data_IF_649695631569
#
_entry.id   IF_649695631569
#
_cell.length_a   1.000
_cell.length_b   1.000
_cell.length_c   1.000
_cell.angle_alpha   90.00
_cell.angle_beta   90.00
_cell.angle_gamma   90.00
#
_symmetry.space_group_name_H-M   'P 1'
#
loop_
_entity.id
_entity.type
_entity.pdbx_description
1 polymer ?
#
# COMPACT_ATOMS: atom_id res chain seq x y z
N UNK A 1 0.32 -13.18 17.70
CA UNK A 1 0.64 -12.97 15.80
C UNK A 1 -0.59 -13.34 15.40
N UNK A 2 -1.22 -12.30 14.53
CA UNK A 2 -2.40 -12.68 13.70
C UNK A 2 -2.25 -13.24 12.30
N UNK A 3 -2.59 -13.47 11.41
CA UNK A 3 -2.31 -14.16 10.09
C UNK A 3 -3.71 -13.84 8.92
N UNK A 4 -2.98 -13.39 8.24
CA UNK A 4 -4.58 -12.10 7.36
C UNK A 4 -3.87 -13.21 6.17
N UNK A 5 -4.92 -12.68 4.73
CA UNK A 5 -5.22 -12.75 3.25
C UNK A 5 -3.45 -11.98 2.74
N UNK A 6 -2.80 -12.49 1.84
CA UNK A 6 -1.88 -12.46 1.26
C UNK A 6 -2.03 -11.17 0.48
N UNK A 7 -3.50 -11.31 0.04
CA UNK A 7 -3.33 -9.88 -1.22
C UNK A 7 -3.61 -8.79 -0.45
N UNK A 8 -3.29 -8.40 0.75
CA UNK A 8 -3.42 -7.48 1.68
C UNK A 8 -2.21 -6.59 1.57
N UNK A 9 -1.36 -7.46 1.14
CA UNK A 9 0.16 -6.42 0.99
C UNK A 9 0.23 -6.31 -0.49
N UNK A 10 0.74 -4.99 -0.90
CA UNK A 10 1.26 -4.82 -2.17
C UNK A 10 2.96 -4.37 -2.05
N UNK A 11 3.68 -3.71 -2.94
CA UNK A 11 5.44 -3.66 -2.50
C UNK A 11 5.07 -2.05 -2.73
N UNK A 12 5.62 -1.35 -2.06
CA UNK A 12 6.08 0.42 -2.83
C UNK A 12 6.17 0.39 -3.73
N UNK A 13 5.40 1.00 -4.90
CA UNK A 13 5.53 1.60 -6.39
C UNK A 13 6.99 1.70 -6.40
N UNK A 14 7.39 3.20 -5.38
CA UNK A 14 8.62 3.93 -5.18
C UNK A 14 10.09 3.34 -5.57
N UNK A 15 10.21 2.17 -5.04
CA UNK A 15 11.50 1.41 -5.73
C UNK A 15 11.76 0.76 -6.67
N UNK A 16 10.23 0.45 -7.26
CA UNK A 16 10.54 -0.15 -8.98
C UNK A 16 10.16 0.96 -9.61
N UNK A 17 9.83 2.22 -9.58
CA UNK A 17 10.20 3.37 -10.02
C UNK A 17 11.93 3.96 -10.15
N UNK A 18 12.36 3.74 -8.90
CA UNK A 18 13.69 4.34 -9.22
C UNK A 18 14.79 3.27 -9.64
N UNK A 19 14.47 2.15 -9.74
CA UNK A 19 14.83 1.26 -10.10
C UNK A 19 14.81 1.09 -11.83
N UNK A 20 13.48 1.48 -12.71
CA UNK A 20 13.44 1.59 -13.69
C UNK A 20 13.54 3.38 -14.43
N UNK A 21 13.85 3.89 -13.11
CA UNK A 21 14.67 5.01 -14.16
C UNK A 21 15.91 5.08 -14.13
N UNK A 22 16.38 4.16 -13.27
CA UNK A 22 17.76 4.49 -13.33
C UNK A 22 18.44 2.88 -13.97
N UNK A 23 17.36 2.20 -14.96
CA UNK A 23 17.89 1.29 -16.01
C UNK A 23 18.14 2.16 -17.62
N UNK A 24 20.14 2.18 -17.37
CA UNK A 24 20.24 2.37 -19.03
C UNK A 24 19.41 1.38 -20.21
N UNK A 25 19.11 1.97 -20.95
CA UNK A 25 18.44 1.57 -22.21
C UNK A 25 19.49 0.99 -23.29
N UNK A 26 20.86 1.30 -22.71
CA UNK A 26 21.56 0.82 -23.51
C UNK A 26 22.73 -0.25 -23.47
N UNK A 27 22.15 -1.51 -22.16
CA UNK A 27 23.05 -3.01 -21.49
C UNK A 27 22.29 -4.14 -21.97
N UNK A 28 23.34 -4.51 -22.54
CA UNK A 28 22.37 -6.22 -23.15
C UNK A 28 22.85 -6.71 -22.01
N UNK A 29 22.28 -6.96 -20.66
CA UNK A 29 22.36 -7.80 -19.27
C UNK A 29 20.55 -7.41 -19.41
N UNK A 30 20.31 -8.71 -19.03
CA UNK A 30 19.00 -9.49 -18.39
C UNK A 30 17.94 -8.43 -17.66
N UNK A 31 16.63 -7.90 -18.02
CA UNK A 31 16.16 -6.60 -17.31
C UNK A 31 16.02 -7.68 -15.95
N UNK A 32 16.33 -6.85 -14.60
CA UNK A 32 16.03 -7.39 -13.35
C UNK A 32 14.49 -6.50 -13.01
N UNK A 33 14.01 -5.48 -14.01
CA UNK A 33 12.25 -4.93 -13.41
C UNK A 33 11.57 -5.95 -13.95
N UNK A 34 11.96 -7.07 -15.01
CA UNK A 34 10.29 -7.68 -15.56
C UNK A 34 9.86 -8.39 -14.40
N UNK A 35 10.54 -9.11 -13.92
CA UNK A 35 10.20 -10.07 -13.26
C UNK A 35 9.09 -9.05 -11.98
N UNK A 36 9.44 -7.92 -11.65
CA UNK A 36 9.08 -7.61 -10.68
C UNK A 36 7.82 -6.38 -11.12
N UNK A 37 7.54 -6.36 -12.30
CA UNK A 37 6.78 -5.17 -12.93
C UNK A 37 5.75 -6.53 -13.56
N UNK A 38 5.91 -8.18 -13.81
CA UNK A 38 4.88 -9.12 -13.76
C UNK A 38 4.50 -9.03 -12.63
N UNK A 39 5.15 -9.34 -11.20
CA UNK A 39 4.33 -9.81 -10.24
C UNK A 39 3.44 -8.42 -9.35
N UNK A 40 3.81 -7.54 -10.17
CA UNK A 40 2.89 -6.05 -9.48
C UNK A 40 1.92 -5.61 -10.69
N UNK A 41 1.85 -6.48 -11.65
CA UNK A 41 1.35 -6.26 -13.02
C UNK A 41 -0.19 -6.07 -12.26
N UNK A 42 -0.90 -7.23 -11.41
CA UNK A 42 -2.43 -6.43 -11.57
C UNK A 42 -2.54 -5.15 -10.21
N UNK A 43 -1.69 -4.80 -9.71
CA UNK A 43 -1.22 -4.05 -9.41
C UNK A 43 -0.88 -2.81 -9.90
N UNK A 44 -0.37 -2.82 -10.95
CA UNK A 44 -0.57 -1.44 -12.12
C UNK A 44 -1.57 -1.22 -12.69
N UNK A 45 -2.23 -2.41 -13.41
CA UNK A 45 -3.61 -2.43 -13.90
C UNK A 45 -4.73 -2.16 -13.00
N UNK A 46 -5.08 -2.91 -12.18
CA UNK A 46 -6.25 -2.41 -11.77
C UNK A 46 -6.26 -1.81 -10.00
N UNK A 47 -4.92 -1.16 -9.85
CA UNK A 47 -4.68 -0.13 -9.05
C UNK A 47 -5.27 -0.07 -7.31
N UNK A 48 -6.21 0.99 -7.64
CA UNK A 48 -7.00 1.38 -6.44
C UNK A 48 -8.41 0.09 -6.47
N UNK A 49 -8.71 -0.66 -7.10
CA UNK A 49 -9.35 -1.90 -6.97
C UNK A 49 -9.51 -2.93 -6.65
N UNK A 50 -7.84 -3.03 -6.13
CA UNK A 50 -7.68 -4.28 -5.36
C UNK A 50 -7.57 -3.68 -3.64
N UNK A 51 -7.53 -2.20 -3.77
CA UNK A 51 -7.81 -1.96 -2.22
C UNK A 51 -9.34 -2.66 -1.96
N UNK A 52 -9.34 -3.61 -0.31
CA UNK A 52 -10.47 -4.27 -0.10
C UNK A 52 -11.62 -3.13 0.75
N UNK A 53 -12.74 -3.53 0.97
CA UNK A 53 -13.89 -2.98 1.78
C UNK A 53 -13.13 -3.54 3.15
N UNK A 54 -14.12 -3.09 4.01
CA UNK A 54 -13.33 -2.88 5.78
C UNK A 54 -13.79 -4.31 6.20
N UNK A 55 -12.96 -5.24 6.70
CA UNK A 55 -13.01 -6.48 6.93
C UNK A 55 -13.04 -6.85 8.70
N UNK A 56 -13.98 -7.58 9.23
CA UNK A 56 -13.99 -8.03 10.47
C UNK A 56 -12.58 -8.81 11.19
N UNK A 57 -12.11 -9.48 9.89
CA UNK A 57 -11.28 -10.78 10.20
C UNK A 57 -9.49 -9.18 10.55
N UNK A 58 -9.44 -8.55 9.66
CA UNK A 58 -8.42 -7.81 9.48
C UNK A 58 -8.72 -6.37 10.72
N UNK A 59 -9.49 -6.23 10.95
CA UNK A 59 -9.64 -5.48 11.80
C UNK A 59 -9.27 -6.33 13.62
N UNK A 60 -9.96 -7.60 13.82
CA UNK A 60 -9.66 -8.37 15.03
C UNK A 60 -8.18 -8.31 14.52
N UNK A 61 -7.74 -8.23 13.57
CA UNK A 61 -6.27 -8.49 13.61
C UNK A 61 -5.07 -7.70 13.62
N UNK A 62 -5.63 -6.23 14.10
CA UNK A 62 -4.77 -5.27 14.21
C UNK A 62 -5.01 -5.20 15.99
N UNK A 63 -5.62 -5.85 16.29
CA UNK A 63 -5.47 -6.37 18.04
C UNK A 63 -4.62 -7.05 18.22
N UNK A 64 -3.95 -7.67 17.73
CA UNK A 64 -2.62 -8.56 17.78
C UNK A 64 -1.45 -7.63 18.00
N UNK A 65 -0.47 -7.90 19.09
CA UNK A 65 0.97 -7.09 18.41
C UNK A 65 1.67 -7.24 17.28
N UNK A 66 1.43 -8.49 16.25
CA UNK A 66 2.33 -8.86 15.06
C UNK A 66 1.07 -9.25 14.17
N UNK A 67 1.51 -8.41 13.08
CA UNK A 67 0.44 -9.29 11.60
C UNK A 67 1.35 -10.17 10.69
N UNK A 68 1.27 -10.92 10.15
CA UNK A 68 1.82 -11.92 8.69
C UNK A 68 0.91 -11.65 7.86
N UNK A 69 1.30 -11.01 6.66
CA UNK A 69 0.62 -10.54 5.70
C UNK A 69 1.37 -11.80 4.36
N UNK A 70 1.10 -12.84 3.82
CA UNK A 70 1.85 -14.01 3.18
C UNK A 70 3.34 -13.68 3.74
N UNK A 71 4.40 -13.05 3.22
CA UNK A 71 5.75 -13.87 3.65
C UNK A 71 6.58 -12.32 5.07
N UNK A 72 4.99 -11.17 4.70
CA UNK A 72 5.72 -10.17 5.15
C UNK A 72 5.56 -10.17 6.82
N UNK A 73 6.11 -9.89 7.91
CA UNK A 73 5.61 -9.09 9.19
C UNK A 73 5.49 -8.32 8.90
N UNK A 74 4.95 -7.78 10.45
CA UNK A 74 4.96 -6.00 10.61
C UNK A 74 4.33 -6.31 12.21
N UNK A 75 4.84 -5.06 12.97
CA UNK A 75 4.24 -4.99 14.34
C UNK A 75 3.37 -3.91 14.34
N UNK A 76 2.39 -4.22 15.13
CA UNK A 76 1.52 -3.35 15.75
C UNK A 76 1.50 -2.27 15.89
N UNK A 77 1.57 -1.18 16.40
CA UNK A 77 1.56 0.11 17.03
C UNK A 77 0.26 0.92 17.80
N UNK A 78 -0.29 0.97 18.77
CA UNK A 78 -1.59 1.45 19.11
C UNK A 78 -1.35 2.61 18.02
N UNK A 79 -0.87 3.79 18.40
CA UNK A 79 -0.88 4.95 17.51
C UNK A 79 -1.30 4.93 16.41
N UNK A 80 -0.55 3.94 15.41
CA UNK A 80 -0.70 3.89 14.31
C UNK A 80 -2.04 3.04 13.81
N UNK A 81 -2.26 2.16 14.53
CA UNK A 81 -3.63 1.47 14.48
C UNK A 81 -4.79 2.57 14.81
N UNK A 82 -4.28 3.32 15.47
CA UNK A 82 -5.89 4.44 15.93
C UNK A 82 -6.13 5.32 14.42
N UNK A 83 -5.15 5.59 14.04
CA UNK A 83 -4.25 6.29 12.92
C UNK A 83 -5.27 5.12 11.69
N UNK A 84 -5.24 4.47 11.45
CA UNK A 84 -5.61 3.26 10.64
C UNK A 84 -7.11 2.80 10.56
N UNK A 85 -7.44 3.22 11.26
CA UNK A 85 -9.01 2.62 11.67
C UNK A 85 -10.02 4.06 11.78
N UNK A 86 -9.44 5.29 11.79
CA UNK A 86 -9.68 6.54 11.45
C UNK A 86 -9.71 6.13 9.55
N UNK A 87 -8.61 5.89 8.87
CA UNK A 87 -8.86 5.93 7.49
C UNK A 87 -9.54 4.92 6.70
N UNK A 88 -9.66 3.80 7.43
CA UNK A 88 -10.60 2.54 7.31
C UNK A 88 -12.02 3.10 7.16
N UNK A 89 -12.69 4.13 7.99
CA UNK A 89 -13.73 5.17 7.92
C UNK A 89 -14.13 6.06 7.07
N UNK A 90 -13.19 6.62 6.68
CA UNK A 90 -12.92 7.65 5.79
C UNK A 90 -12.85 7.26 4.11
N UNK A 91 -12.11 6.00 4.13
CA UNK A 91 -11.54 5.44 3.15
C UNK A 91 -12.65 4.26 2.15
N UNK A 92 -13.17 3.69 3.00
CA UNK A 92 -14.07 2.69 3.54
C UNK A 92 -12.88 1.56 2.72
N UNK A 93 -11.66 1.45 3.50
CA UNK A 93 -10.62 0.42 3.15
C UNK A 93 -10.59 -0.08 4.12
N UNK A 94 -10.29 -2.07 3.32
CA UNK A 94 -9.36 -2.56 4.44
C UNK A 94 -8.41 -1.96 6.31
N UNK A 95 -8.49 -2.58 7.12
CA UNK A 95 -8.52 -2.25 8.39
C UNK A 95 -6.86 -2.36 8.10
N UNK A 96 -6.04 -3.96 7.92
CA UNK A 96 -5.25 -4.10 7.55
C UNK A 96 -3.99 -2.84 6.48
N UNK A 97 -5.16 -2.73 5.33
CA UNK A 97 -4.52 -1.97 4.21
C UNK A 97 -3.79 -0.63 4.47
N UNK A 98 -4.99 -0.31 5.42
CA UNK A 98 -5.00 0.78 6.18
C UNK A 98 -3.99 1.24 6.86
N UNK A 99 -3.48 0.40 7.98
CA UNK A 99 -2.61 0.25 8.74
C UNK A 99 -0.88 0.22 7.81
N UNK A 100 -0.85 -0.34 6.74
CA UNK A 100 0.37 -0.43 6.28
C UNK A 100 0.66 0.94 5.19
N UNK A 101 -0.85 1.65 5.09
CA UNK A 101 -0.41 2.65 4.35
C UNK A 101 0.08 3.83 5.24
N UNK A 102 -0.79 3.83 6.73
CA UNK A 102 0.25 4.91 8.10
C UNK A 102 1.38 4.30 8.32
N UNK A 103 0.90 3.23 8.34
CA UNK A 103 3.11 2.56 8.61
C UNK A 103 3.78 3.17 7.79
N UNK A 104 3.94 2.81 6.37
CA UNK A 104 4.65 3.22 5.35
C UNK A 104 4.79 5.22 5.15
N UNK A 105 3.33 5.54 5.57
CA UNK A 105 3.70 7.14 5.21
C UNK A 105 4.60 8.13 6.48
N UNK A 106 4.06 7.26 7.70
CA UNK A 106 5.08 7.53 9.16
C UNK A 106 6.92 7.47 9.02
N UNK A 107 6.71 6.14 8.25
CA UNK A 107 8.46 5.76 8.25
C UNK A 107 8.83 6.75 6.71
N UNK A 108 8.39 6.70 5.72
CA UNK A 108 8.77 7.55 4.46
C UNK A 108 9.01 9.09 4.67
N UNK A 109 7.93 9.74 6.03
CA UNK A 109 8.23 11.33 5.65
C UNK A 109 8.85 11.76 7.37
N UNK A 110 9.09 10.51 7.92
CA UNK A 110 9.47 11.05 9.22
C UNK A 110 8.72 11.80 10.35
N UNK A 111 7.00 11.97 9.40
CA UNK A 111 6.59 12.73 10.48
C UNK A 111 5.56 12.18 11.34
N UNK A 112 4.70 12.62 12.24
CA UNK A 112 4.20 11.97 13.27
C UNK A 112 2.76 11.80 13.13
N UNK A 113 1.92 10.74 14.03
CA UNK A 113 0.48 10.81 13.51
C UNK A 113 -0.30 11.95 13.56
N UNK A 114 0.00 12.99 13.74
CA UNK A 114 -1.03 13.80 13.18
C UNK A 114 -0.48 14.73 11.87
N UNK A 115 0.30 14.92 11.54
CA UNK A 115 1.16 15.34 10.43
C UNK A 115 0.48 13.73 9.20
N UNK A 116 0.04 12.50 9.11
CA UNK A 116 -0.47 11.47 8.48
C UNK A 116 -1.63 12.34 8.26
N UNK A 117 -2.50 12.44 9.34
CA UNK A 117 -3.76 12.71 8.98
C UNK A 117 -4.11 14.39 8.14
N UNK A 118 -3.58 15.01 8.12
CA UNK A 118 -3.41 16.44 7.24
C UNK A 118 -2.73 16.17 6.14
N UNK A 119 -2.40 14.92 5.75
CA UNK A 119 -1.59 14.07 4.46
C UNK A 119 -2.74 13.25 3.74
N UNK A 120 -4.07 13.21 4.54
CA UNK A 120 -5.00 12.38 4.39
C UNK A 120 -5.44 12.92 2.81
N UNK A 121 -5.84 14.11 2.75
CA UNK A 121 -6.74 14.74 1.73
C UNK A 121 -5.53 14.74 0.27
N UNK A 122 -4.36 14.42 0.61
CA UNK A 122 -3.14 14.33 -0.47
C UNK A 122 -3.08 12.74 -1.00
N UNK A 123 -3.07 12.01 0.15
CA UNK A 123 -3.21 10.52 -0.07
C UNK A 123 -4.51 10.16 -0.45
N UNK A 124 -5.85 10.53 -0.14
CA UNK A 124 -7.06 10.07 -1.45
C UNK A 124 -6.28 11.00 -2.86
N UNK A 125 -5.99 11.92 -2.95
CA UNK A 125 -5.66 12.87 -4.27
C UNK A 125 -4.94 12.36 -5.08
N UNK A 126 -3.98 11.47 -4.92
CA UNK A 126 -2.55 10.57 -5.09
C UNK A 126 -3.31 8.92 -5.57
N UNK A 127 -4.13 8.59 -4.47
CA UNK A 127 -4.98 7.42 -4.75
C UNK A 127 -6.09 7.49 -6.27
N UNK A 128 -6.62 8.68 -6.25
CA UNK A 128 -7.35 8.95 -6.99
C UNK A 128 -6.59 9.69 -8.60
N UNK A 129 -5.36 10.08 -8.44
CA UNK A 129 -4.46 10.52 -9.21
C UNK A 129 -3.71 9.53 -9.98
N UNK A 130 -3.83 8.01 -9.23
CA UNK A 130 -3.24 6.75 -10.12
C UNK A 130 -4.21 6.26 -10.62
N UNK A 131 -5.76 6.32 -10.11
CA UNK A 131 -6.60 5.52 -10.38
C UNK A 131 -7.00 6.47 -11.98
N UNK A 132 -7.10 7.28 -12.26
CA UNK A 132 -7.38 8.41 -13.16
C UNK A 132 -6.43 7.82 -14.60
N UNK A 133 -5.82 7.73 -14.90
CA UNK A 133 -4.77 7.32 -16.03
C UNK A 133 -5.07 5.51 -16.71
N UNK A 134 -5.53 5.02 -15.40
CA UNK A 134 -6.07 3.73 -16.39
C UNK A 134 -7.75 3.51 -16.39
N UNK A 135 -8.58 4.30 -16.26
CA UNK A 135 -10.06 4.71 -16.05
C UNK A 135 -9.69 5.10 -17.82
N UNK A 136 -9.02 5.63 -18.51
CA UNK A 136 -9.42 6.37 -19.92
C UNK A 136 -8.44 5.51 -21.41
N UNK A 137 -8.12 4.21 -20.49
CA UNK A 137 -7.72 2.74 -21.63
C UNK A 137 -8.50 2.16 -21.98
N UNK A 138 -10.03 2.22 -21.52
CA UNK A 138 -10.64 1.19 -22.19
C UNK A 138 -11.94 1.56 -23.25
N UNK A 139 -11.50 2.90 -24.37
CA UNK A 139 -12.01 2.91 -25.37
C UNK A 139 -11.57 2.94 -26.64
#
# INVERSE_FOLDING_TARGET
MATVDASLWWDPFTHLLVELESVSLSSDVPPPPEKKIKENHAWFVDTVSLFKPPNQKSREALDASRLKTGLHQITVETDKKELALKITSALCLDEVQSYILVDRTINQKGIDADGVFHELPHLVSKLNSLALPFSNATH
#
